data_IF_001502234969
#
_entry.id   IF_001502234969
#
_cell.length_a   1.000
_cell.length_b   1.000
_cell.length_c   1.000
_cell.angle_alpha   90.00
_cell.angle_beta   90.00
_cell.angle_gamma   90.00
#
_symmetry.space_group_name_H-M   'P 1'
#
loop_
_entity.id
_entity.type
_entity.pdbx_description
1 polymer ?
#
# COMPACT_ATOMS: atom_id res chain seq x y z
N UNK A 1 13.51 -6.47 0.59
CA UNK A 1 12.62 -6.07 -0.33
C UNK A 1 11.60 -7.30 -0.67
N UNK A 2 9.91 -6.67 -0.77
CA UNK A 2 9.19 -7.75 -0.76
C UNK A 2 9.18 -8.56 -2.30
N UNK A 3 9.52 -9.79 -2.36
CA UNK A 3 9.04 -10.44 -4.03
C UNK A 3 7.47 -10.46 -4.41
N UNK A 4 6.83 -10.37 -3.34
CA UNK A 4 5.48 -10.98 -3.66
C UNK A 4 3.92 -10.28 -3.82
N UNK A 5 4.69 -9.10 -4.55
CA UNK A 5 3.60 -7.82 -4.04
C UNK A 5 2.45 -8.19 -5.26
N UNK A 6 2.60 -8.15 -6.58
CA UNK A 6 1.06 -8.72 -7.37
C UNK A 6 0.27 -9.99 -6.64
N UNK A 7 1.41 -10.87 -6.26
CA UNK A 7 0.11 -11.89 -5.01
C UNK A 7 -0.66 -11.24 -4.04
N UNK A 8 -0.05 -10.05 -3.41
CA UNK A 8 -0.48 -9.32 -2.17
C UNK A 8 -1.45 -8.11 -2.29
N UNK A 9 -1.41 -7.79 -3.52
CA UNK A 9 -2.40 -6.76 -4.90
C UNK A 9 -3.63 -7.95 -4.92
N UNK A 10 -3.25 -8.62 -5.25
CA UNK A 10 -4.60 -9.71 -5.84
C UNK A 10 -5.30 -10.02 -4.42
N UNK A 11 -4.63 -10.75 -3.28
CA UNK A 11 -5.37 -11.03 -2.04
C UNK A 11 -6.14 -10.02 -1.28
N UNK A 12 -5.28 -8.50 -1.51
CA UNK A 12 -6.28 -7.31 -1.11
C UNK A 12 -7.29 -7.22 -1.66
N UNK A 13 -7.53 -7.31 -2.99
CA UNK A 13 -8.53 -6.67 -3.79
C UNK A 13 -9.33 -8.56 -3.88
N UNK A 14 -9.62 -9.30 -3.21
CA UNK A 14 -9.92 -10.61 -3.14
C UNK A 14 -10.60 -10.19 -1.74
N UNK A 15 -10.00 -9.11 -0.82
CA UNK A 15 -10.32 -9.20 0.89
C UNK A 15 -9.74 -10.33 1.48
N UNK A 16 -8.89 -10.99 1.12
CA UNK A 16 -8.01 -11.62 1.58
C UNK A 16 -6.80 -11.72 2.82
N UNK A 17 -7.32 -10.89 3.62
CA UNK A 17 -6.09 -10.12 4.66
C UNK A 17 -5.20 -10.48 5.33
N UNK A 18 -5.27 -12.08 5.70
CA UNK A 18 -4.22 -12.69 6.50
C UNK A 18 -3.68 -13.86 5.98
N UNK A 19 -3.65 -13.28 4.52
CA UNK A 19 -3.47 -14.52 3.41
C UNK A 19 -2.38 -12.97 2.87
N UNK A 20 -2.57 -12.14 2.68
CA UNK A 20 -2.20 -10.76 2.15
C UNK A 20 -0.96 -10.78 3.26
N UNK A 21 -1.03 -10.53 4.47
CA UNK A 21 -0.13 -10.49 5.35
C UNK A 21 0.71 -12.29 5.22
N UNK A 22 0.40 -13.41 5.10
CA UNK A 22 1.08 -14.41 5.21
C UNK A 22 2.46 -14.41 3.72
N UNK A 23 1.87 -13.63 3.10
CA UNK A 23 2.84 -13.68 1.46
C UNK A 23 3.54 -12.31 1.95
N UNK A 24 3.26 -11.63 2.59
CA UNK A 24 4.13 -10.30 2.89
C UNK A 24 5.33 -11.01 4.18
N UNK A 25 5.53 -12.46 4.23
CA UNK A 25 6.54 -13.18 4.36
C UNK A 25 7.49 -12.28 5.89
N UNK A 26 6.91 -12.81 6.85
CA UNK A 26 7.14 -11.71 8.00
C UNK A 26 7.51 -10.16 7.80
N UNK A 27 7.61 -9.44 6.22
CA UNK A 27 7.92 -7.98 6.63
C UNK A 27 7.08 -7.13 7.31
N UNK A 28 7.74 -6.62 8.05
CA UNK A 28 7.16 -5.34 9.06
C UNK A 28 6.21 -3.99 8.76
N UNK A 29 7.26 -3.55 7.88
CA UNK A 29 6.36 -2.93 6.88
C UNK A 29 5.63 -2.96 6.26
N UNK A 30 5.90 -4.47 5.30
CA UNK A 30 4.42 -4.80 4.17
C UNK A 30 3.14 -5.19 4.90
N UNK A 31 3.44 -5.74 6.40
CA UNK A 31 2.57 -6.16 7.36
C UNK A 31 1.54 -4.83 8.02
N UNK A 32 2.37 -3.83 8.11
CA UNK A 32 1.59 -2.25 8.25
C UNK A 32 1.35 -1.85 7.24
N UNK A 33 1.80 -1.96 6.39
CA UNK A 33 1.49 -0.96 4.98
C UNK A 33 -0.02 -2.14 4.28
N UNK A 34 -0.23 -3.18 4.53
CA UNK A 34 -1.52 -3.60 4.46
C UNK A 34 -3.01 -3.61 5.90
N UNK A 35 -1.88 -3.34 6.34
CA UNK A 35 -3.67 -2.61 7.46
C UNK A 35 -3.62 -1.38 6.98
N UNK A 36 -2.95 -0.50 6.80
CA UNK A 36 -3.11 0.77 6.47
C UNK A 36 -3.94 0.80 5.51
N UNK A 37 -4.07 0.28 4.45
CA UNK A 37 -4.58 0.27 3.25
C UNK A 37 -6.17 -0.58 3.48
N UNK A 38 -6.33 -1.93 4.46
CA UNK A 38 -7.40 -2.38 5.17
C UNK A 38 -7.98 -0.93 5.95
N UNK A 39 -7.49 -0.05 6.70
CA UNK A 39 -8.18 1.23 7.24
C UNK A 39 -8.72 1.66 6.62
N UNK A 40 -7.39 2.42 4.92
CA UNK A 40 -8.60 3.17 4.34
C UNK A 40 -9.90 2.56 3.31
N UNK A 41 -9.50 1.41 2.60
CA UNK A 41 -11.04 0.56 2.54
C UNK A 41 -12.11 0.37 3.21
N UNK A 42 -11.93 0.95 4.45
CA UNK A 42 -13.41 0.77 5.54
C UNK A 42 -13.90 1.81 5.80
N UNK A 43 -13.29 3.20 5.55
CA UNK A 43 -13.49 4.54 6.22
C UNK A 43 -13.66 5.43 4.33
N UNK A 44 -14.43 4.80 3.44
CA UNK A 44 -14.78 5.67 2.23
C UNK A 44 -15.48 4.95 0.96
N UNK A 45 -16.37 5.44 0.16
CA UNK A 45 -16.95 5.23 -1.17
C UNK A 45 -15.70 5.49 -2.01
N UNK A 46 -15.88 4.69 -3.30
CA UNK A 46 -14.49 4.16 -4.13
C UNK A 46 -13.99 5.70 -4.57
N UNK A 47 -14.83 6.67 -4.55
CA UNK A 47 -14.35 8.46 -5.43
C UNK A 47 -13.43 9.07 -4.41
N UNK A 48 -13.73 8.83 -2.79
CA UNK A 48 -13.20 9.07 -1.57
C UNK A 48 -11.92 8.68 -1.31
N UNK A 49 -12.05 7.21 -1.34
CA UNK A 49 -10.51 6.38 -1.47
C UNK A 49 -9.49 6.79 -2.33
N UNK A 50 -10.18 6.50 -4.08
CA UNK A 50 -9.27 7.40 -4.76
C UNK A 50 -8.66 8.76 -4.61
N UNK A 51 -9.53 9.83 -4.17
CA UNK A 51 -8.57 11.07 -3.35
C UNK A 51 -7.90 11.05 -2.29
N UNK A 52 -8.01 10.08 -1.56
CA UNK A 52 -6.87 9.64 -0.54
C UNK A 52 -6.07 8.85 -0.99
N UNK A 53 -6.00 8.48 -2.02
CA UNK A 53 -4.41 7.30 -2.34
C UNK A 53 -3.52 8.47 -2.83
N UNK A 54 -4.45 9.11 -3.81
CA UNK A 54 -3.50 10.66 -4.38
C UNK A 54 -2.92 11.30 -3.71
N UNK A 55 -3.85 12.12 -2.62
CA UNK A 55 -3.28 12.49 -1.65
C UNK A 55 -2.10 12.05 -0.64
N UNK A 56 -2.24 10.24 -0.52
CA UNK A 56 -1.63 9.61 0.16
C UNK A 56 0.19 9.77 -0.91
N UNK A 57 0.21 9.60 -1.82
CA UNK A 57 0.84 9.39 -2.75
C UNK A 57 1.87 10.89 -2.90
N UNK A 58 1.06 11.53 -3.00
CA UNK A 58 1.79 13.48 -2.86
C UNK A 58 2.21 13.29 -1.33
N UNK A 59 1.99 12.89 -0.85
CA UNK A 59 2.77 13.50 0.93
C UNK A 59 3.31 12.47 0.76
N UNK A 60 3.10 11.32 0.87
CA UNK A 60 4.86 10.38 0.92
C UNK A 60 5.86 10.62 -0.71
N UNK A 61 6.00 10.84 -2.02
CA UNK A 61 6.52 11.59 -2.62
C UNK A 61 7.23 12.77 -2.07
N UNK A 62 6.34 13.11 -1.59
CA UNK A 62 7.52 14.71 -0.55
C UNK A 62 8.37 14.03 0.33
N UNK A 63 7.79 13.33 1.46
CA UNK A 63 8.70 13.01 2.12
C UNK A 63 9.69 12.04 1.94
N UNK A 64 9.81 11.60 0.88
CA UNK A 64 10.95 11.14 0.17
C UNK A 64 11.61 12.05 -0.47
N UNK A 65 11.17 13.06 -0.94
CA UNK A 65 12.27 14.31 -1.33
C UNK A 65 13.05 15.15 -0.62
N UNK A 66 12.68 14.88 0.52
CA UNK A 66 13.11 15.60 2.08
C UNK A 66 14.48 15.07 2.64
N UNK A 67 14.62 13.62 1.97
CA UNK A 67 15.73 12.28 3.03
C UNK A 67 15.87 12.39 4.08
N UNK A 68 14.11 12.40 4.80
CA UNK A 68 14.25 12.14 6.00
C UNK A 68 13.60 10.14 5.90
N UNK A 69 13.69 9.62 5.18
CA UNK A 69 13.35 8.25 4.67
C UNK A 69 14.45 7.60 4.70
N UNK A 70 15.61 7.96 5.60
CA UNK A 70 17.09 6.98 5.35
C UNK A 70 16.70 5.70 6.71
N UNK A 71 15.95 6.09 7.54
CA UNK A 71 15.43 5.18 8.08
C UNK A 71 14.27 4.04 8.79
N UNK A 72 13.70 4.66 7.17
CA UNK A 72 12.44 3.62 7.14
C UNK A 72 12.77 2.01 6.84
N UNK A 73 11.36 1.21 7.09
CA UNK A 73 10.92 0.11 6.29
C UNK A 73 11.06 0.27 4.58
N UNK A 74 11.64 -0.12 3.98
CA UNK A 74 11.79 0.17 2.20
C UNK A 74 10.38 -0.93 2.25
N UNK A 75 9.79 -2.01 2.55
CA UNK A 75 8.54 -2.64 2.19
C UNK A 75 7.51 -2.11 2.64
N UNK A 76 7.76 -1.68 3.65
CA UNK A 76 6.24 -0.56 3.68
C UNK A 76 6.27 -0.08 2.48
N UNK A 77 6.84 0.85 1.96
CA UNK A 77 6.51 2.27 0.32
C UNK A 77 6.73 1.03 -0.37
N UNK A 78 7.66 -0.33 -0.54
CA UNK A 78 7.30 -0.67 -1.75
C UNK A 78 6.04 -0.84 -1.85
N UNK A 79 5.26 -1.43 -0.91
CA UNK A 79 3.62 -2.19 -1.25
C UNK A 79 2.26 -0.97 -1.23
N UNK A 80 2.70 0.14 -0.32
CA UNK A 80 2.13 0.93 -0.28
C UNK A 80 1.83 1.59 -1.43
N UNK A 81 2.99 1.57 -2.39
CA UNK A 81 2.99 2.65 -3.74
C UNK A 81 2.40 1.44 -4.84
N UNK A 82 2.70 0.11 -4.90
CA UNK A 82 2.71 -1.00 -5.76
C UNK A 82 0.61 -0.70 -5.67
N UNK A 83 0.62 -0.60 -4.30
CA UNK A 83 -1.54 -0.33 -4.19
C UNK A 83 -2.02 0.78 -4.70
N UNK A 84 -0.99 2.05 -4.15
CA UNK A 84 -1.30 3.77 -5.06
C UNK A 84 -1.89 2.72 -6.93
N UNK A 85 -0.67 3.01 -7.69
CA UNK A 85 -0.20 2.58 -9.08
C UNK A 85 -1.54 1.17 -9.43
N UNK A 86 -1.66 0.43 -9.11
CA UNK A 86 -2.91 -1.21 -9.02
C UNK A 86 -3.96 -0.19 -9.15
N UNK A 87 -4.25 0.79 -8.30
CA UNK A 87 -5.87 1.20 -7.98
C UNK A 87 -6.02 2.57 -9.16
N UNK A 88 -4.80 3.06 -9.71
CA UNK A 88 -5.20 4.02 -10.63
C UNK A 88 -5.40 3.46 -12.34
N UNK A 89 -4.54 1.98 -12.23
CA UNK A 89 -4.47 1.45 -13.19
C UNK A 89 -6.18 0.88 -13.37
N UNK A 90 -6.84 0.42 -12.56
CA UNK A 90 -7.98 0.11 -12.68
C UNK A 90 -8.94 1.18 -12.74
N UNK A 91 -8.73 2.39 -12.62
CA UNK A 91 -10.14 3.11 -12.81
C UNK A 91 -9.11 4.26 -14.60
N UNK A 92 -8.27 3.81 -15.47
CA UNK A 92 -7.99 4.52 -16.95
C UNK A 92 -8.27 3.12 -18.18
#
# INVERSE_FOLDING_TARGET
MIENIDEILKLIDDNRWDEAKAAAQNSAGASQAINAIKSLLKNGGAEQEIRRLQSLENSIAKLMSTGWLSEFDEDYFALLFAYVKHVEKSLN
#
